data_IF_054007018079
#
_entry.id   IF_054007018079
#
_cell.length_a   1.000
_cell.length_b   1.000
_cell.length_c   1.000
_cell.angle_alpha   90.00
_cell.angle_beta   90.00
_cell.angle_gamma   90.00
#
_symmetry.space_group_name_H-M   'P 1'
#
loop_
_entity.id
_entity.type
_entity.pdbx_description
1 polymer ?
#
# COMPACT_ATOMS: atom_id res chain seq x y z
N UNK A 1 10.78 0.44 -1.84
CA UNK A 1 11.16 0.66 -0.26
C UNK A 1 11.93 1.16 -0.46
N UNK A 2 12.90 1.96 0.49
CA UNK A 2 14.40 2.25 0.34
C UNK A 2 15.09 1.57 1.52
N UNK A 3 13.87 1.23 2.40
CA UNK A 3 15.06 0.72 3.42
C UNK A 3 15.69 -0.88 3.17
N UNK A 4 16.84 -0.32 3.92
CA UNK A 4 17.96 -1.80 3.14
C UNK A 4 17.64 -3.42 3.36
N UNK A 5 16.35 -3.29 4.71
CA UNK A 5 16.25 -4.59 5.52
C UNK A 5 15.07 -4.84 4.51
N UNK A 6 14.16 -4.11 3.76
CA UNK A 6 13.01 -4.27 3.11
C UNK A 6 13.18 -5.74 1.96
N UNK A 7 13.93 -6.17 1.36
CA UNK A 7 14.09 -7.22 0.45
C UNK A 7 14.32 -8.16 1.33
N UNK A 8 15.07 -8.30 2.46
CA UNK A 8 15.68 -9.54 3.60
C UNK A 8 14.25 -9.34 4.24
N UNK A 9 13.61 -8.84 4.60
CA UNK A 9 11.84 -9.11 5.59
C UNK A 9 11.29 -9.77 4.55
N UNK A 10 11.25 -9.45 3.53
CA UNK A 10 10.41 -10.60 2.48
C UNK A 10 10.79 -11.75 1.95
N UNK A 11 11.92 -11.74 1.98
CA UNK A 11 12.44 -13.13 1.55
C UNK A 11 12.62 -13.86 3.00
N UNK A 12 12.69 -13.33 4.28
CA UNK A 12 12.62 -14.18 5.45
C UNK A 12 11.09 -14.33 5.67
N UNK A 13 10.22 -14.20 5.06
CA UNK A 13 8.57 -14.49 5.11
C UNK A 13 8.70 -15.38 4.24
N UNK A 14 9.33 -15.54 2.87
CA UNK A 14 9.04 -17.08 2.04
C UNK A 14 9.66 -18.34 2.27
N UNK A 15 10.94 -17.81 3.41
CA UNK A 15 11.83 -19.15 3.39
C UNK A 15 11.30 -19.70 5.35
N UNK A 16 10.48 -18.69 5.96
CA UNK A 16 9.63 -19.12 7.92
C UNK A 16 9.01 -20.37 7.35
N UNK A 17 9.51 -21.47 7.73
CA UNK A 17 8.75 -22.62 8.55
C UNK A 17 7.56 -22.32 9.36
N UNK A 18 6.47 -22.06 9.37
CA UNK A 18 5.75 -22.33 10.57
C UNK A 18 5.12 -23.76 10.92
N UNK A 19 4.41 -24.25 11.78
CA UNK A 19 3.77 -25.63 12.17
C UNK A 19 3.08 -25.60 11.01
N UNK A 20 2.37 -26.95 10.67
CA UNK A 20 1.74 -27.48 9.09
C UNK A 20 0.27 -26.63 9.33
N UNK A 21 0.08 -26.11 9.85
CA UNK A 21 -1.03 -24.65 10.00
C UNK A 21 -1.46 -23.43 9.26
N UNK A 22 -0.18 -22.96 9.55
CA UNK A 22 0.65 -21.51 9.80
C UNK A 22 0.97 -20.96 8.18
N UNK A 23 0.87 -19.94 7.55
CA UNK A 23 1.13 -19.22 6.47
C UNK A 23 1.53 -17.89 7.26
N UNK A 24 2.63 -16.89 6.32
CA UNK A 24 2.43 -15.90 6.83
C UNK A 24 2.46 -15.04 5.30
N UNK A 25 1.71 -13.81 5.01
CA UNK A 25 1.49 -13.32 3.82
C UNK A 25 1.73 -11.99 3.84
N UNK A 26 2.83 -11.44 3.00
CA UNK A 26 3.39 -10.34 2.73
C UNK A 26 2.35 -8.97 2.35
N UNK A 27 1.95 -8.35 2.89
CA UNK A 27 1.27 -7.20 2.68
C UNK A 27 1.99 -5.86 2.08
N UNK A 28 2.97 -5.71 1.17
CA UNK A 28 3.81 -4.23 1.35
C UNK A 28 3.01 -3.47 0.68
N UNK A 29 3.61 -2.07 0.83
CA UNK A 29 3.33 -1.40 -0.01
C UNK A 29 4.60 -0.12 0.08
N UNK A 30 4.76 0.08 -1.19
CA UNK A 30 5.87 0.84 -2.23
C UNK A 30 5.06 2.50 -2.30
N UNK A 31 5.78 3.17 -2.22
CA UNK A 31 7.28 3.37 -1.39
C UNK A 31 6.05 2.93 0.30
N UNK A 32 5.25 3.69 1.04
CA UNK A 32 5.05 3.45 2.34
C UNK A 32 2.99 3.56 2.16
N UNK A 33 2.51 3.25 3.64
CA UNK A 33 1.41 2.83 3.82
C UNK A 33 -0.03 3.95 2.86
N UNK A 34 0.86 5.29 2.86
CA UNK A 34 0.20 6.46 2.67
C UNK A 34 -0.67 6.01 0.79
N UNK A 35 0.23 5.36 0.24
CA UNK A 35 -0.17 5.07 -0.86
C UNK A 35 -1.45 4.34 -1.03
N UNK A 36 -1.79 3.36 -0.33
CA UNK A 36 -3.38 2.62 -0.34
C UNK A 36 -4.04 4.00 0.11
N UNK A 37 -3.68 4.84 0.68
CA UNK A 37 -4.89 5.53 0.72
C UNK A 37 -5.09 7.03 0.00
N UNK A 38 -3.92 7.19 -0.78
CA UNK A 38 -3.98 8.04 -2.04
C UNK A 38 -4.93 7.06 -3.26
N UNK A 39 -4.54 6.05 -3.23
CA UNK A 39 -5.46 5.39 -4.45
C UNK A 39 -7.14 5.27 -3.94
N UNK A 40 -7.53 5.93 -2.71
CA UNK A 40 -9.04 6.23 -2.47
C UNK A 40 -9.50 7.14 -3.42
N UNK A 41 -8.37 7.98 -4.06
CA UNK A 41 -9.08 9.27 -4.62
C UNK A 41 -8.46 9.62 -6.20
N UNK A 42 -7.28 8.86 -6.51
CA UNK A 42 -6.62 8.65 -7.60
C UNK A 42 -5.76 7.47 -8.20
N UNK A 43 -6.08 7.33 -9.39
CA UNK A 43 -5.40 5.93 -9.72
C UNK A 43 -3.85 6.94 -10.28
N UNK A 44 -2.65 6.21 -9.93
CA UNK A 44 -1.09 6.38 -10.42
C UNK A 44 -0.56 5.42 -11.01
N UNK A 45 0.18 5.12 -11.71
CA UNK A 45 1.66 4.38 -11.60
C UNK A 45 2.88 5.41 -11.80
N UNK A 46 3.06 6.59 -11.63
CA UNK A 46 3.94 7.36 -11.63
C UNK A 46 4.90 7.08 -10.59
N UNK A 47 6.30 6.70 -10.65
CA UNK A 47 7.08 6.49 -9.52
C UNK A 47 6.93 7.92 -8.39
N UNK A 48 7.04 7.44 -7.46
CA UNK A 48 7.47 8.69 -6.30
C UNK A 48 9.39 8.06 -5.98
N UNK A 49 9.41 9.91 -5.42
CA UNK A 49 11.03 9.71 -5.42
C UNK A 49 11.15 10.51 -4.02
N UNK A 50 12.57 10.66 -2.98
CA UNK A 50 12.09 11.69 -2.10
C UNK A 50 13.17 12.47 -2.21
N UNK A 51 12.56 13.56 -2.54
CA UNK A 51 13.50 15.08 -2.33
C UNK A 51 15.01 14.75 -1.23
N UNK A 52 15.95 15.30 -1.77
CA UNK A 52 17.26 15.72 -0.86
C UNK A 52 16.29 15.91 0.70
N UNK A 53 17.33 15.09 1.56
CA UNK A 53 17.00 15.62 2.99
C UNK A 53 15.52 14.98 3.11
N UNK A 54 14.33 14.35 2.74
CA UNK A 54 13.59 13.52 2.95
C UNK A 54 13.35 12.09 2.79
N UNK A 55 11.92 11.81 3.31
CA UNK A 55 11.92 10.22 2.56
C UNK A 55 11.42 10.28 1.64
N UNK A 56 11.33 9.35 1.34
CA UNK A 56 10.39 8.82 -0.30
C UNK A 56 8.87 8.57 -0.11
N UNK A 57 8.56 8.71 0.91
CA UNK A 57 7.02 9.16 1.53
C UNK A 57 6.36 9.97 1.46
N UNK A 58 7.96 11.05 1.60
CA UNK A 58 7.02 12.51 1.47
C UNK A 58 6.25 13.00 -0.07
N UNK A 59 6.65 12.76 -0.80
CA UNK A 59 6.08 12.80 -2.01
C UNK A 59 4.80 12.62 -2.60
N UNK A 60 4.61 10.94 -1.67
CA UNK A 60 3.21 10.41 -1.60
C UNK A 60 2.42 11.02 -1.00
N UNK A 61 2.85 11.51 0.74
CA UNK A 61 1.99 12.48 0.96
C UNK A 61 1.64 13.47 1.08
N UNK A 62 2.22 14.58 -0.03
CA UNK A 62 2.06 15.56 -0.35
C UNK A 62 1.15 15.83 -1.42
N UNK A 63 1.29 14.06 -2.45
CA UNK A 63 0.34 14.18 -3.22
C UNK A 63 -1.18 13.64 -2.32
N UNK A 64 -1.38 12.89 -1.49
CA UNK A 64 -2.17 12.58 -0.76
C UNK A 64 -2.99 13.78 0.20
N UNK A 65 -2.72 14.94 0.43
CA UNK A 65 -2.48 16.40 1.02
C UNK A 65 -3.31 17.09 -0.12
N UNK A 66 -2.96 16.85 -0.99
CA UNK A 66 -4.30 17.27 -2.26
C UNK A 66 -5.63 17.15 -2.48
N UNK A 67 -6.01 16.08 -1.99
CA UNK A 67 -7.35 15.05 -1.31
C UNK A 67 -7.35 15.60 0.25
N UNK A 68 -6.78 15.09 0.84
CA UNK A 68 -6.70 15.40 2.03
C UNK A 68 -6.26 16.45 2.97
N UNK A 69 -6.25 17.62 3.01
CA UNK A 69 -5.12 18.66 3.01
C UNK A 69 -4.54 18.60 4.68
N UNK A 70 -5.84 18.80 5.63
CA UNK A 70 -5.41 18.18 7.22
C UNK A 70 -4.21 16.93 7.58
N UNK A 71 -4.29 15.74 6.56
CA UNK A 71 -3.42 14.48 7.00
C UNK A 71 -2.31 14.89 7.62
N UNK A 72 -2.60 13.77 8.59
CA UNK A 72 -1.27 13.76 9.52
C UNK A 72 -0.98 12.22 10.16
N UNK A 73 0.25 11.57 9.83
CA UNK A 73 0.06 10.49 9.97
C UNK A 73 0.02 9.72 11.29
N UNK A 74 -0.96 8.97 11.14
CA UNK A 74 -1.57 8.14 12.19
C UNK A 74 -3.03 8.75 12.86
N UNK A 75 -3.23 9.50 12.24
CA UNK A 75 -4.51 10.14 11.81
C UNK A 75 -6.01 8.77 12.24
N UNK A 76 -6.67 9.07 13.44
CA UNK A 76 -7.47 7.95 14.29
C UNK A 76 -8.28 7.69 13.13
N UNK A 77 -8.85 9.12 12.83
CA UNK A 77 -10.12 9.18 12.05
C UNK A 77 -10.17 8.58 10.48
N UNK A 78 -8.75 8.32 9.75
CA UNK A 78 -8.44 8.24 8.47
C UNK A 78 -9.41 7.26 8.06
N UNK A 79 -10.23 5.91 8.67
CA UNK A 79 -10.94 4.95 7.60
C UNK A 79 -11.56 5.72 7.25
N UNK A 80 -12.68 6.35 8.71
CA UNK A 80 -13.96 6.89 8.41
C UNK A 80 -13.97 8.15 6.95
N UNK A 81 -12.58 8.27 7.03
CA UNK A 81 -12.99 9.50 6.15
C UNK A 81 -12.74 9.01 4.73
N UNK A 82 -12.12 7.95 4.44
CA UNK A 82 -11.75 7.84 3.43
C UNK A 82 -12.81 6.02 2.98
N UNK A 83 -13.40 5.99 4.21
CA UNK A 83 -14.55 4.61 3.88
C UNK A 83 -15.32 4.53 2.46
N UNK A 84 -15.75 5.52 2.53
CA UNK A 84 -16.98 5.51 1.12
C UNK A 84 -16.10 5.43 -0.54
N UNK A 85 -15.11 5.60 -0.22
CA UNK A 85 -14.42 5.34 -1.56
C UNK A 85 -13.20 4.04 -1.45
N UNK A 86 -13.52 3.32 -0.46
CA UNK A 86 -12.86 2.17 -0.23
C UNK A 86 -12.55 1.43 -1.88
N UNK A 87 -13.81 1.00 -2.50
CA UNK A 87 -14.09 0.40 -3.87
C UNK A 87 -13.21 1.14 -4.69
N UNK A 88 -13.17 2.48 -4.49
CA UNK A 88 -11.93 3.10 -5.75
C UNK A 88 -10.89 2.58 -5.05
N UNK A 89 -10.13 2.40 -3.91
CA UNK A 89 -9.05 1.88 -3.44
C UNK A 89 -8.60 0.65 -4.15
N UNK A 90 -9.49 -0.35 -4.10
CA UNK A 90 -9.31 -1.93 -4.15
C UNK A 90 -9.32 -1.82 -5.84
N UNK A 91 -10.11 -0.86 -6.87
CA UNK A 91 -10.51 -0.99 -7.95
C UNK A 91 -9.08 -0.51 -8.95
N UNK A 92 -7.92 0.71 -7.62
CA UNK A 92 -7.04 1.60 -8.57
C UNK A 92 -5.61 0.11 -7.97
N UNK A 93 -6.29 0.12 -7.05
CA UNK A 93 -4.76 -1.07 -6.43
C UNK A 93 -4.78 -2.39 -7.52
N UNK A 94 -5.74 -3.00 -7.82
CA UNK A 94 -5.44 -3.60 -8.50
C UNK A 94 -5.37 -3.51 -10.08
N UNK A 95 -5.37 -2.20 -10.77
CA UNK A 95 -5.15 -1.53 -11.96
C UNK A 95 -3.16 -1.42 -11.76
N UNK A 96 -2.43 -0.98 -10.50
CA UNK A 96 -1.49 -0.09 -10.47
C UNK A 96 -0.68 -1.88 -10.14
N UNK A 97 -1.58 -3.13 -9.71
CA UNK A 97 -1.22 -4.13 -9.43
C UNK A 97 -0.30 -5.08 -10.82
N UNK A 98 -1.73 -4.89 -11.71
CA UNK A 98 -2.09 -5.23 -13.27
C UNK A 98 -0.63 -4.46 -13.83
N UNK A 99 -0.18 -3.45 -13.67
CA UNK A 99 0.67 -2.71 -14.44
C UNK A 99 1.86 -3.37 -14.18
N UNK A 100 1.98 -3.41 -13.13
CA UNK A 100 3.05 -3.45 -12.45
C UNK A 100 4.06 -5.15 -12.54
N UNK A 101 2.89 -6.06 -12.90
CA UNK A 101 3.85 -7.62 -13.79
C UNK A 101 4.36 -7.51 -14.76
N UNK A 102 4.36 -6.65 -15.36
CA UNK A 102 5.34 -6.04 -16.82
C UNK A 102 6.40 -5.36 -16.83
N UNK A 103 6.22 -4.50 -15.84
CA UNK A 103 7.21 -2.78 -15.63
C UNK A 103 8.19 -2.94 -15.10
N UNK A 104 8.72 -4.21 -14.35
CA UNK A 104 9.78 -3.94 -14.01
C UNK A 104 10.59 -3.63 -12.54
N UNK A 105 9.14 -3.17 -12.21
CA UNK A 105 9.66 -2.06 -10.84
C UNK A 105 8.17 -2.49 -9.84
N UNK A 106 8.51 -1.97 -8.81
CA UNK A 106 7.39 -1.89 -7.64
C UNK A 106 7.15 -0.84 -6.79
N UNK A 107 7.45 0.46 -7.00
CA UNK A 107 6.96 1.60 -7.57
C UNK A 107 6.28 2.38 -8.22
N UNK A 108 4.66 2.94 -7.97
CA UNK A 108 4.18 2.69 -6.58
C UNK A 108 3.37 1.25 -6.58
N UNK A 109 3.44 0.46 -5.16
CA UNK A 109 2.31 -1.03 -5.17
C UNK A 109 2.21 -0.76 -4.14
N UNK A 110 1.13 -1.72 -3.79
CA UNK A 110 0.15 -2.24 -2.73
C UNK A 110 -0.43 -3.97 -2.85
N UNK A 111 -0.25 -4.42 -1.74
CA UNK A 111 -1.26 -5.43 -1.54
C UNK A 111 -2.41 -5.42 -0.45
N UNK A 112 -2.44 -4.07 -0.16
CA UNK A 112 -3.32 -4.15 1.01
C UNK A 112 -5.23 -4.26 0.97
N UNK A 113 -5.07 -4.32 -0.39
CA UNK A 113 -6.32 -4.63 -1.30
C UNK A 113 -6.45 -5.56 -0.70
N UNK A 114 -5.82 -6.63 -1.25
CA UNK A 114 -5.70 -8.40 -1.73
C UNK A 114 -6.45 -8.47 0.14
N UNK A 115 -5.76 -7.84 1.65
CA UNK A 115 -6.41 -8.19 2.42
C UNK A 115 -7.41 -7.28 3.00
N UNK A 116 -8.02 -6.32 2.54
CA UNK A 116 -9.36 -5.67 2.77
C UNK A 116 -10.34 -6.63 2.25
N UNK A 117 -10.02 -7.22 0.38
CA UNK A 117 -10.82 -8.23 0.11
C UNK A 117 -11.02 -9.12 1.26
N UNK A 118 -9.59 -9.99 1.17
CA UNK A 118 -10.48 -11.72 2.38
C UNK A 118 -11.11 -11.06 3.40
N UNK A 119 -10.46 -9.70 4.53
CA UNK A 119 -11.25 -9.30 5.73
C UNK A 119 -13.07 -8.78 5.69
N UNK A 120 -13.21 -8.87 4.37
CA UNK A 120 -14.29 -8.30 3.55
C UNK A 120 -15.33 -9.79 3.41
N UNK A 121 -14.53 -10.48 2.69
CA UNK A 121 -14.94 -11.88 2.58
C UNK A 121 -15.19 -12.65 3.74
N UNK A 122 -14.54 -12.62 4.51
CA UNK A 122 -14.57 -13.24 5.92
C UNK A 122 -15.83 -13.26 7.13
N UNK A 123 -16.41 -11.83 6.58
CA UNK A 123 -17.38 -10.81 7.21
C UNK A 123 -19.19 -11.63 6.37
N UNK A 124 -18.71 -12.19 5.13
CA UNK A 124 -19.76 -12.68 4.71
C UNK A 124 -20.36 -14.48 5.40
N UNK A 125 -19.60 -14.65 5.91
CA UNK A 125 -19.19 -16.30 6.20
C UNK A 125 -20.16 -15.98 8.32
#
# INVERSE_FOLDING_TARGET
>A
DRHTTYPAALDKIRHIRLGRKSKIFAIPSVPCFEFWLLLHFTHTTRPFDAPPGDSICFTVIEELKKYLPVYQKGDQDIFNKTRDKLDNAISNAQRVEQFHQTSGTDNPSTLVHSLVEYLRDLKRE
#
